data_IF_836776915540
#
_entry.id   IF_836776915540
#
_cell.length_a   1.000
_cell.length_b   1.000
_cell.length_c   1.000
_cell.angle_alpha   90.00
_cell.angle_beta   90.00
_cell.angle_gamma   90.00
#
_symmetry.space_group_name_H-M   'P 1'
#
loop_
_entity.id
_entity.type
_entity.pdbx_description
1 polymer ?
#
# COMPACT_ATOMS: atom_id res chain seq x y z
N UNK A 1 13.93 -26.37 0.34
CA UNK A 1 13.78 -26.09 1.45
C UNK A 1 15.84 -26.50 1.84
N UNK A 2 16.57 -25.58 2.35
CA UNK A 2 17.69 -25.30 3.26
C UNK A 2 17.84 -25.65 4.44
N UNK A 3 18.67 -26.55 5.05
CA UNK A 3 19.41 -27.30 6.11
C UNK A 3 20.37 -26.77 6.59
N UNK A 4 21.02 -26.94 7.71
CA UNK A 4 22.65 -25.91 7.75
C UNK A 4 23.31 -27.20 7.08
N UNK A 5 23.90 -27.59 6.79
CA UNK A 5 25.26 -28.16 6.05
C UNK A 5 24.92 -29.75 5.24
N UNK A 6 23.45 -29.24 4.66
CA UNK A 6 22.79 -30.22 3.93
C UNK A 6 22.82 -29.42 2.68
N UNK A 7 22.98 -30.69 1.49
CA UNK A 7 22.30 -29.58 -0.18
C UNK A 7 21.17 -29.20 0.11
N UNK A 8 20.67 -27.93 -0.77
CA UNK A 8 19.27 -27.77 -1.22
C UNK A 8 18.20 -28.65 -1.96
N UNK A 9 17.41 -29.06 -1.06
CA UNK A 9 16.37 -30.12 -1.37
C UNK A 9 15.29 -29.30 -2.14
N UNK A 10 15.05 -29.47 -3.75
CA UNK A 10 13.81 -29.30 -4.12
C UNK A 10 12.98 -29.61 -4.18
N UNK A 11 11.53 -28.53 -3.92
CA UNK A 11 10.37 -29.20 -3.51
C UNK A 11 9.58 -29.28 -5.29
N UNK A 12 9.47 -30.10 -5.75
CA UNK A 12 8.77 -30.44 -7.09
C UNK A 12 7.02 -29.13 -7.31
N UNK A 13 7.42 -28.36 -7.52
CA UNK A 13 6.07 -27.53 -8.01
C UNK A 13 5.06 -28.02 -8.73
N UNK A 14 4.05 -27.92 -8.74
CA UNK A 14 3.27 -28.44 -9.92
C UNK A 14 2.35 -27.27 -10.40
N UNK A 15 2.56 -26.43 -9.88
CA UNK A 15 1.23 -25.22 -10.28
C UNK A 15 1.97 -24.50 -11.80
N UNK A 16 0.85 -24.48 -12.53
CA UNK A 16 0.89 -23.50 -13.81
C UNK A 16 2.05 -22.15 -13.14
N UNK A 17 3.07 -21.90 -14.22
CA UNK A 17 3.64 -20.83 -14.60
C UNK A 17 3.45 -20.05 -14.69
N UNK A 18 4.01 -18.75 -13.81
CA UNK A 18 2.80 -17.36 -13.55
C UNK A 18 2.74 -16.66 -15.45
N UNK A 19 1.45 -15.82 -15.58
CA UNK A 19 1.58 -15.75 -17.41
C UNK A 19 2.63 -14.22 -17.59
N UNK A 20 3.25 -13.93 -16.46
CA UNK A 20 4.24 -13.12 -16.83
C UNK A 20 5.42 -12.99 -15.25
N UNK A 21 6.29 -12.24 -15.80
CA UNK A 21 7.67 -11.98 -14.40
C UNK A 21 7.47 -10.62 -13.95
N UNK A 22 6.94 -9.96 -12.96
CA UNK A 22 6.93 -8.80 -12.56
C UNK A 22 8.43 -7.94 -12.36
N UNK A 23 8.94 -6.88 -12.80
CA UNK A 23 10.08 -6.05 -12.67
C UNK A 23 9.60 -5.37 -11.43
N UNK A 24 9.92 -5.91 -10.45
CA UNK A 24 9.94 -4.98 -9.07
C UNK A 24 11.22 -4.28 -8.78
N UNK A 25 11.23 -3.03 -8.81
CA UNK A 25 12.11 -2.38 -8.22
C UNK A 25 12.01 -2.31 -6.13
N UNK A 26 12.36 -2.56 -5.59
CA UNK A 26 12.12 -2.31 -4.34
C UNK A 26 13.26 -1.29 -3.47
N UNK A 27 12.38 -0.38 -2.36
CA UNK A 27 13.02 0.74 -2.34
C UNK A 27 12.78 1.19 -0.85
N UNK A 28 13.60 1.67 0.02
CA UNK A 28 13.18 2.32 1.20
C UNK A 28 12.86 3.74 1.03
N UNK A 29 11.20 4.30 1.12
CA UNK A 29 11.07 5.37 0.67
C UNK A 29 10.91 6.72 1.98
N UNK A 30 11.46 7.68 1.49
CA UNK A 30 11.06 8.88 2.52
C UNK A 30 12.12 9.07 3.53
N UNK A 31 11.94 9.35 4.94
CA UNK A 31 12.87 9.46 6.28
C UNK A 31 12.34 8.32 6.81
N UNK A 32 10.95 7.68 6.76
CA UNK A 32 10.42 6.51 7.78
C UNK A 32 10.86 5.03 7.26
N UNK A 33 12.01 4.96 6.04
CA UNK A 33 12.50 4.24 5.33
C UNK A 33 10.97 3.01 5.01
N UNK A 34 9.76 3.70 4.15
CA UNK A 34 9.03 2.81 3.92
C UNK A 34 9.22 1.85 3.15
N UNK A 35 9.20 0.58 3.67
CA UNK A 35 9.38 -0.64 2.55
C UNK A 35 8.23 -0.16 1.04
N UNK A 36 8.60 -0.12 0.33
CA UNK A 36 8.18 0.29 -1.44
C UNK A 36 8.85 -0.26 -2.68
N UNK A 37 7.48 -1.25 -3.24
CA UNK A 37 7.95 -1.44 -4.56
C UNK A 37 7.09 -0.59 -5.69
N UNK A 38 8.39 -0.64 -6.64
CA UNK A 38 7.85 0.34 -7.53
C UNK A 38 7.84 -0.29 -9.01
N UNK A 39 6.57 -0.64 -9.98
CA UNK A 39 6.21 -1.44 -11.03
C UNK A 39 6.35 -0.10 -12.12
N UNK A 40 6.92 -0.44 -13.20
CA UNK A 40 6.67 0.40 -14.70
C UNK A 40 6.24 -0.80 -15.65
N UNK A 41 5.55 -0.22 -16.43
CA UNK A 41 5.52 -1.03 -17.75
C UNK A 41 6.72 -1.66 -18.40
N UNK A 42 6.90 -3.20 -19.07
CA UNK A 42 7.38 -4.24 -18.95
C UNK A 42 8.58 -3.77 -20.16
N UNK A 43 7.77 -2.52 -21.33
CA UNK A 43 8.35 -1.59 -22.20
C UNK A 43 9.14 -0.69 -21.92
N UNK A 44 8.51 0.13 -20.83
CA UNK A 44 9.14 1.45 -20.05
C UNK A 44 11.02 1.45 -19.98
N UNK A 45 11.15 2.40 -20.91
CA UNK A 45 12.49 2.47 -20.61
C UNK A 45 12.42 4.30 -19.94
N UNK A 46 13.42 3.97 -18.68
CA UNK A 46 14.25 5.27 -17.73
C UNK A 46 14.07 6.39 -19.04
N UNK A 47 13.38 7.66 -18.44
CA UNK A 47 12.94 8.58 -19.01
C UNK A 47 12.38 9.04 -20.24
N UNK A 48 12.27 7.80 -20.79
CA UNK A 48 10.97 8.20 -22.09
C UNK A 48 9.68 8.72 -21.99
N UNK A 49 9.15 8.50 -20.58
CA UNK A 49 8.03 9.04 -20.86
C UNK A 49 7.47 9.67 -18.83
N UNK A 50 6.53 10.14 -19.10
CA UNK A 50 6.08 10.38 -17.47
C UNK A 50 4.83 9.63 -17.79
N UNK A 51 4.71 8.81 -16.46
CA UNK A 51 3.60 7.87 -16.64
C UNK A 51 2.69 8.36 -15.65
N UNK A 52 1.79 8.19 -15.71
CA UNK A 52 0.58 8.57 -14.10
C UNK A 52 0.89 6.95 -13.20
N UNK A 53 0.74 7.68 -12.06
CA UNK A 53 0.82 6.83 -10.99
C UNK A 53 -0.33 6.20 -10.36
N UNK A 54 0.10 4.66 -10.07
CA UNK A 54 -1.22 4.33 -9.24
C UNK A 54 -0.74 4.08 -8.26
N UNK A 55 -0.86 4.41 -6.71
CA UNK A 55 -0.54 3.65 -5.90
C UNK A 55 -1.61 2.58 -5.32
N UNK A 56 -1.03 1.38 -4.86
CA UNK A 56 -1.81 0.53 -4.57
C UNK A 56 -1.56 -0.39 -3.27
N UNK A 57 -1.55 0.73 -1.83
CA UNK A 57 -1.09 0.14 -0.73
C UNK A 57 -2.11 -0.84 -0.08
N UNK A 58 -2.26 -1.96 0.67
CA UNK A 58 -2.72 -2.47 1.86
C UNK A 58 -2.89 -1.24 3.05
N UNK A 59 -1.79 -0.69 2.83
CA UNK A 59 -1.27 0.42 3.83
C UNK A 59 -1.59 0.28 5.88
N UNK A 60 -2.25 -0.90 6.22
CA UNK A 60 -2.94 -0.99 7.15
C UNK A 60 -2.23 -2.69 7.79
N UNK A 61 -2.88 -2.70 9.46
CA UNK A 61 -2.65 -3.67 9.89
C UNK A 61 -2.78 -4.96 9.48
N UNK A 62 -2.16 -6.06 9.84
CA UNK A 62 -2.46 -7.58 9.75
C UNK A 62 -1.97 -7.93 8.09
N UNK A 63 -2.19 -7.20 6.90
CA UNK A 63 -1.34 -7.04 6.07
C UNK A 63 0.14 -6.38 5.34
N UNK A 64 1.48 -7.46 5.09
CA UNK A 64 2.31 -6.81 4.18
C UNK A 64 2.13 -7.42 2.66
N UNK A 65 2.57 -6.29 1.72
CA UNK A 65 2.53 -6.44 0.27
C UNK A 65 4.34 -6.57 0.15
N UNK A 66 4.61 -5.66 0.81
CA UNK A 66 5.96 -5.49 -0.08
C UNK A 66 7.30 -6.64 0.42
N UNK A 67 7.06 -7.93 -0.29
CA UNK A 67 7.46 -8.93 0.51
C UNK A 67 8.91 -9.30 -1.00
N UNK A 68 10.01 -10.06 -0.63
CA UNK A 68 10.70 -10.57 -1.83
C UNK A 68 9.84 -12.07 -2.33
N UNK A 69 8.79 -11.76 -2.84
CA UNK A 69 8.35 -12.99 -3.63
C UNK A 69 7.38 -12.02 -4.79
N UNK A 70 8.08 -12.40 -6.13
CA UNK A 70 7.05 -12.10 -7.66
C UNK A 70 5.73 -12.47 -7.43
N UNK A 71 5.40 -13.30 -7.15
CA UNK A 71 3.88 -13.46 -7.25
C UNK A 71 2.92 -12.53 -6.05
N UNK A 72 3.53 -12.09 -5.33
CA UNK A 72 2.76 -10.78 -4.82
C UNK A 72 2.46 -9.23 -5.65
N UNK A 73 3.25 -9.22 -6.55
CA UNK A 73 3.21 -8.66 -7.85
C UNK A 73 2.72 -8.80 -9.35
N UNK A 74 2.29 -9.88 -9.49
CA UNK A 74 1.59 -10.09 -10.72
C UNK A 74 0.21 -9.06 -11.31
N UNK A 75 -0.52 -8.76 -10.20
CA UNK A 75 -1.42 -7.64 -10.45
C UNK A 75 -0.82 -6.57 -10.52
N UNK A 76 -0.18 -6.00 -9.48
CA UNK A 76 0.71 -4.71 -10.04
C UNK A 76 1.34 -4.55 -11.15
N UNK A 77 2.20 -5.65 -11.53
CA UNK A 77 2.51 -5.55 -13.09
C UNK A 77 1.46 -5.59 -13.89
N UNK A 78 0.26 -6.48 -13.95
CA UNK A 78 -0.95 -6.13 -14.97
C UNK A 78 -0.96 -4.86 -15.11
N UNK A 79 -1.14 -4.27 -14.14
CA UNK A 79 -1.59 -3.05 -13.96
C UNK A 79 -0.54 -1.84 -14.52
N UNK A 80 0.51 -1.93 -13.87
CA UNK A 80 2.15 -1.11 -14.65
C UNK A 80 2.11 -1.81 -16.25
N UNK A 81 1.80 -2.80 -16.93
CA UNK A 81 1.39 -2.81 -18.35
C UNK A 81 0.16 -2.21 -18.90
N UNK A 82 -0.66 -1.56 -18.15
CA UNK A 82 -1.85 -0.35 -18.41
C UNK A 82 -1.36 1.10 -18.92
N UNK A 83 -0.01 1.09 -18.37
CA UNK A 83 0.58 2.88 -18.50
C UNK A 83 0.81 3.36 -17.49
N UNK A 84 0.76 2.36 -16.06
CA UNK A 84 1.08 3.12 -15.46
C UNK A 84 2.00 3.18 -14.55
N UNK A 85 2.89 3.79 -13.94
CA UNK A 85 3.80 3.81 -12.79
C UNK A 85 3.09 3.55 -11.24
N UNK A 86 3.11 1.96 -11.40
CA UNK A 86 2.62 1.13 -9.65
C UNK A 86 3.35 2.03 -8.79
N UNK A 87 3.09 2.03 -7.59
CA UNK A 87 3.55 1.42 -6.41
C UNK A 87 2.87 0.84 -4.97
N UNK A 88 3.42 0.48 -4.59
CA UNK A 88 3.10 -0.62 -3.80
C UNK A 88 3.83 0.16 -2.05
N UNK A 89 3.06 0.70 -1.14
CA UNK A 89 4.12 0.63 -0.21
C UNK A 89 3.44 0.49 1.44
N UNK A 90 4.43 -0.58 1.74
CA UNK A 90 3.86 -0.84 3.31
C UNK A 90 4.46 0.52 4.58
N UNK A 91 3.33 0.74 4.99
CA UNK A 91 3.35 1.48 5.59
C UNK A 91 3.37 1.65 7.51
N UNK A 92 3.54 2.27 8.10
CA UNK A 92 3.25 2.33 9.80
C UNK A 92 1.79 1.29 9.81
N UNK A 93 2.03 0.62 10.87
CA UNK A 93 0.99 -0.38 11.64
C UNK A 93 0.94 -1.68 10.51
N UNK A 94 1.74 -1.67 9.33
CA UNK A 94 2.11 -2.93 8.17
C UNK A 94 2.88 -3.75 9.01
N UNK A 95 2.65 -5.22 9.14
CA UNK A 95 3.42 -6.38 9.75
C UNK A 95 4.74 -6.36 9.48
N UNK A 96 5.47 -6.95 10.53
CA UNK A 96 7.07 -7.41 9.51
C UNK A 96 8.03 -6.08 10.06
N UNK A 97 8.19 -5.53 10.59
CA UNK A 97 9.23 -4.56 11.39
C UNK A 97 9.18 -4.93 12.85
N UNK A 98 8.60 -4.66 13.78
CA UNK A 98 8.97 -3.85 15.28
C UNK A 98 7.59 -4.37 15.45
N UNK A 99 7.33 -4.14 17.23
CA UNK A 99 6.13 -3.74 17.81
C UNK A 99 5.44 -2.17 17.67
N UNK A 100 6.97 -1.13 18.14
CA UNK A 100 6.15 0.08 18.07
C UNK A 100 6.18 0.28 16.47
N UNK A 101 6.54 -0.37 15.55
CA UNK A 101 5.75 0.25 14.07
C UNK A 101 4.43 -0.02 13.87
N UNK A 102 4.40 -0.77 14.73
CA UNK A 102 2.81 -2.03 14.30
C UNK A 102 1.73 -1.04 15.14
N UNK A 103 2.16 -0.65 16.19
CA UNK A 103 1.29 0.41 17.42
C UNK A 103 1.55 2.15 16.80
N UNK A 104 2.03 2.23 15.98
CA UNK A 104 1.62 3.82 15.39
C UNK A 104 0.43 3.76 15.00
N UNK A 105 -0.53 2.85 14.57
CA UNK A 105 -1.65 3.44 14.06
C UNK A 105 -2.66 3.30 15.34
N UNK A 106 -2.37 3.21 16.45
CA UNK A 106 -2.79 2.85 17.41
C UNK A 106 -3.91 4.82 17.37
N UNK A 107 -5.05 4.47 17.84
CA UNK A 107 -6.09 5.18 17.64
C UNK A 107 -6.08 6.63 16.85
N UNK A 108 -5.28 6.06 15.26
CA UNK A 108 -5.33 6.79 14.20
C UNK A 108 -4.55 5.75 12.92
N UNK A 109 -5.94 5.80 12.60
CA UNK A 109 -5.96 4.41 11.03
C UNK A 109 -5.85 5.68 10.01
N UNK A 110 -6.51 6.46 10.70
CA UNK A 110 -6.57 7.90 9.32
C UNK A 110 -5.69 8.29 8.47
N UNK A 111 -4.89 9.71 9.65
CA UNK A 111 -3.41 10.38 9.53
C UNK A 111 -2.48 9.62 8.84
N UNK A 112 -1.83 8.61 10.06
CA UNK A 112 -1.00 8.20 9.93
C UNK A 112 -0.48 6.94 8.69
N UNK A 113 -1.63 6.56 8.27
CA UNK A 113 -1.36 5.77 7.16
C UNK A 113 -1.40 6.11 5.58
N UNK A 114 -2.36 7.47 5.64
CA UNK A 114 -2.28 8.23 4.80
C UNK A 114 -0.75 9.04 4.01
N UNK A 115 -0.45 9.76 5.59
CA UNK A 115 0.95 10.46 5.48
C UNK A 115 1.52 9.68 4.90
N UNK A 116 1.90 8.17 5.13
CA UNK A 116 2.65 7.35 4.56
C UNK A 116 3.07 7.22 3.39
N UNK A 117 1.69 7.20 2.67
CA UNK A 117 1.61 6.80 1.12
C UNK A 117 1.88 8.53 0.53
N UNK A 118 1.94 9.36 0.96
CA UNK A 118 2.02 10.27 0.37
C UNK A 118 3.58 10.34 0.58
N UNK A 119 4.50 10.37 1.89
CA UNK A 119 5.46 10.32 1.49
C UNK A 119 6.60 9.33 0.89
N UNK A 120 5.76 7.93 1.03
CA UNK A 120 6.00 6.96 -0.34
C UNK A 120 6.34 7.57 -1.78
N UNK A 121 5.42 8.12 -2.20
CA UNK A 121 4.86 8.81 -3.23
C UNK A 121 6.23 10.07 -3.67
N UNK A 122 6.07 10.70 -2.48
CA UNK A 122 7.06 11.81 -2.81
C UNK A 122 8.78 11.23 -3.08
N UNK A 123 9.08 10.45 -1.92
CA UNK A 123 10.53 9.84 -2.27
C UNK A 123 10.43 8.60 -3.92
N UNK A 124 8.96 8.06 -4.04
CA UNK A 124 9.35 7.31 -5.36
C UNK A 124 9.68 8.70 -6.56
N UNK A 125 8.85 10.16 -6.51
CA UNK A 125 8.75 10.58 -7.53
C UNK A 125 10.39 11.64 -7.60
N UNK A 126 10.95 11.66 -6.53
CA UNK A 126 12.36 12.10 -6.50
C UNK A 126 13.32 10.92 -6.85
N UNK A 127 13.11 9.81 -6.65
CA UNK A 127 13.83 8.72 -6.94
C UNK A 127 13.32 8.53 -8.77
N UNK A 128 12.69 9.39 -9.19
CA UNK A 128 12.12 8.69 -10.41
C UNK A 128 11.93 10.20 -11.85
N UNK A 129 12.32 11.02 -11.48
CA UNK A 129 11.66 12.79 -11.41
C UNK A 129 11.36 12.74 -13.10
N UNK A 130 12.29 11.74 -13.84
CA UNK A 130 11.93 11.31 -15.32
C UNK A 130 10.70 10.72 -16.19
N UNK A 131 10.10 9.98 -15.24
CA UNK A 131 9.24 8.47 -15.22
C UNK A 131 7.64 8.56 -14.87
N UNK A 132 7.79 10.12 -13.39
CA UNK A 132 6.34 9.87 -13.21
C UNK A 132 5.85 11.14 -13.55
N UNK A 133 4.52 11.06 -13.60
CA UNK A 133 3.51 12.37 -14.00
C UNK A 133 2.67 12.35 -12.35
N UNK A 134 3.37 13.30 -11.45
CA UNK A 134 2.52 13.29 -10.00
C UNK A 134 1.34 14.32 -10.30
N UNK A 135 1.01 15.36 -11.69
CA UNK A 135 0.22 15.64 -11.47
C UNK A 135 -1.33 14.66 -12.10
N UNK A 136 -0.98 13.56 -12.11
CA UNK A 136 -1.86 12.74 -12.35
C UNK A 136 -1.79 11.48 -11.72
N UNK A 137 -2.08 11.53 -10.11
CA UNK A 137 -2.46 10.24 -9.42
C UNK A 137 -3.63 9.45 -8.76
N UNK A 138 -3.47 8.40 -8.88
CA UNK A 138 -4.55 7.34 -8.68
C UNK A 138 -4.29 6.56 -7.38
N UNK A 139 -5.46 6.40 -6.79
CA UNK A 139 -5.00 4.81 -5.60
C UNK A 139 -5.54 4.41 -5.97
N UNK A 140 -5.67 2.69 -5.73
CA UNK A 140 -6.40 1.32 -5.63
C UNK A 140 -6.10 1.02 -4.02
N UNK A 141 -7.40 0.48 -3.61
CA UNK A 141 -7.04 -1.09 -2.82
C UNK A 141 -8.41 -1.58 -2.82
N UNK A 142 -8.33 -2.66 -1.81
CA UNK A 142 -9.46 -3.39 -1.22
C UNK A 142 -9.58 -3.61 0.09
N UNK A 143 -10.45 -3.69 1.39
CA UNK A 143 -10.69 -3.41 2.97
C UNK A 143 -10.70 -2.13 3.03
N UNK A 144 -8.96 -2.63 3.95
CA UNK A 144 -8.39 -1.30 4.64
C UNK A 144 -7.79 -0.40 3.24
N UNK A 145 -7.16 -0.96 2.42
CA UNK A 145 -6.65 -0.07 0.93
C UNK A 145 -8.19 -0.20 0.70
N UNK A 146 -9.35 -0.38 0.41
CA UNK A 146 -10.23 0.74 -0.09
C UNK A 146 -10.51 2.03 1.23
N UNK A 147 -10.68 1.76 2.24
CA UNK A 147 -10.46 2.79 2.85
C UNK A 147 -9.58 3.99 2.76
N UNK A 148 -8.65 3.36 2.60
CA UNK A 148 -7.27 4.05 2.02
C UNK A 148 -7.75 5.16 0.85
N UNK A 149 -7.92 4.29 0.08
CA UNK A 149 -8.29 5.01 -1.29
C UNK A 149 -9.29 6.18 -1.53
N UNK A 150 -10.64 5.44 -1.09
CA UNK A 150 -11.35 6.49 -0.32
C UNK A 150 -10.78 8.29 0.32
N UNK A 151 -10.35 7.48 1.27
CA UNK A 151 -9.42 8.87 2.56
C UNK A 151 -8.84 9.56 1.91
N UNK A 152 -7.84 9.16 0.96
CA UNK A 152 -7.07 9.86 -0.08
C UNK A 152 -7.85 10.88 -1.03
N UNK A 153 -8.88 10.29 -1.44
CA UNK A 153 -9.07 11.81 -2.33
C UNK A 153 -10.22 12.80 -1.60
N UNK A 154 -10.38 12.14 -0.58
CA UNK A 154 -11.34 12.87 0.58
C UNK A 154 -10.41 13.70 1.36
N UNK A 155 -9.41 13.66 1.58
CA UNK A 155 -8.49 14.56 2.29
C UNK A 155 -7.29 15.12 1.87
N UNK A 156 -6.66 14.17 0.68
CA UNK A 156 -5.21 15.10 -0.08
C UNK A 156 -6.18 14.49 -1.69
N UNK A 157 -7.38 15.44 -1.90
CA UNK A 157 -7.83 15.97 -3.40
C UNK A 157 -6.18 16.70 -3.90
N UNK A 158 -5.41 17.29 -3.60
CA UNK A 158 -3.70 17.92 -3.79
C UNK A 158 -3.30 17.16 -4.27
N UNK A 159 -3.26 15.82 -3.87
CA UNK A 159 -2.14 14.58 -4.36
C UNK A 159 -2.79 13.51 -5.58
N UNK A 160 -4.04 13.38 -4.55
CA UNK A 160 -4.51 11.99 -5.01
C UNK A 160 -5.68 12.71 -6.11
N UNK A 161 -6.07 12.34 -7.33
CA UNK A 161 -6.87 12.65 -8.67
C UNK A 161 -8.10 11.79 -8.51
N UNK A 162 -8.05 10.66 -8.34
CA UNK A 162 -8.82 9.54 -8.72
C UNK A 162 -8.47 8.22 -7.48
N UNK A 163 -9.72 7.66 -7.12
CA UNK A 163 -9.60 6.55 -6.22
C UNK A 163 -10.66 5.23 -6.96
N UNK A 164 -10.18 4.43 -6.50
CA UNK A 164 -10.90 2.59 -6.80
C UNK A 164 -10.82 2.07 -5.35
N UNK A 165 -11.81 2.46 -4.65
CA UNK A 165 -11.89 2.14 -3.21
C UNK A 165 -13.03 0.72 -3.30
N UNK A 166 -12.40 -0.67 -3.03
CA UNK A 166 -12.56 -1.82 -3.05
C UNK A 166 -13.24 -2.30 -2.03
N UNK A 167 -14.92 -2.47 -1.36
CA UNK A 167 -14.93 -3.10 -0.18
C UNK A 167 -14.82 -1.84 1.04
N UNK A 168 -14.50 -0.89 0.95
CA UNK A 168 -13.99 0.15 1.71
C UNK A 168 -14.77 0.22 3.52
N UNK A 169 -14.13 -0.01 4.74
CA UNK A 169 -14.20 0.42 5.94
C UNK A 169 -14.63 1.35 5.73
N UNK A 170 -15.96 2.13 5.70
CA UNK A 170 -16.10 3.82 5.80
C UNK A 170 -16.07 4.07 7.36
N UNK A 171 -16.85 3.60 7.81
CA UNK A 171 -17.03 3.20 9.22
C UNK A 171 -16.57 2.08 10.11
N UNK A 172 -15.93 2.43 11.24
CA UNK A 172 -15.10 1.33 12.34
C UNK A 172 -15.92 1.04 13.02
N UNK A 173 -16.81 1.79 13.53
CA UNK A 173 -17.94 1.30 14.88
C UNK A 173 -18.93 0.06 13.76
N UNK A 174 -19.01 -0.44 12.33
CA UNK A 174 -19.61 -1.09 11.94
C UNK A 174 -18.78 -2.40 11.11
N UNK A 175 -17.84 -2.16 12.09
CA UNK A 175 -16.66 -3.52 11.74
C UNK A 175 -16.64 -4.36 13.00
N UNK A 176 -15.78 -5.70 13.13
CA UNK A 176 -15.82 -6.35 13.89
C UNK A 176 -14.77 -5.50 15.45
N UNK A 177 -15.07 -6.28 16.76
CA UNK A 177 -14.80 -5.21 17.54
C UNK A 177 -13.48 -5.85 18.05
N UNK A 178 -12.88 -7.66 17.91
CA UNK A 178 -11.89 -7.78 18.07
C UNK A 178 -10.78 -7.60 17.34
N UNK A 179 -11.10 -7.17 16.02
CA UNK A 179 -9.86 -6.07 15.34
C UNK A 179 -10.06 -4.53 15.76
N UNK A 180 -11.16 -3.90 15.80
CA UNK A 180 -11.14 -2.18 15.58
C UNK A 180 -10.55 -2.21 17.59
N UNK A 181 -11.41 -2.45 18.03
CA UNK A 181 -10.79 -2.04 19.58
C UNK A 181 -9.96 -2.03 19.90
N UNK A 182 -9.48 -3.03 19.37
CA UNK A 182 -7.92 -3.45 19.67
C UNK A 182 -6.93 -2.02 19.41
N UNK A 183 -7.09 -1.53 17.96
CA UNK A 183 -6.83 -0.15 17.80
C UNK A 183 -7.09 0.77 18.01
N UNK A 184 -8.55 1.05 17.98
CA UNK A 184 -9.23 2.44 18.50
C UNK A 184 -9.70 2.56 19.59
N UNK A 185 -9.78 1.63 20.48
CA UNK A 185 -10.26 1.59 21.58
C UNK A 185 -11.83 1.43 21.80
N UNK A 186 -12.82 1.17 23.06
CA UNK A 186 -14.38 0.91 23.03
C UNK A 186 -14.57 2.33 22.71
N UNK A 187 -15.48 2.08 21.45
CA UNK A 187 -16.37 3.18 21.08
C UNK A 187 -17.37 4.41 21.66
N UNK A 188 -17.42 3.50 23.14
CA UNK A 188 -18.75 3.98 23.90
C UNK A 188 -18.07 4.67 24.41
N UNK A 189 -16.19 4.69 25.05
CA UNK A 189 -15.94 5.41 25.76
C UNK A 189 -14.72 6.48 24.65
N UNK A 190 -14.57 5.89 23.93
CA UNK A 190 -13.60 6.98 23.06
C UNK A 190 -14.44 7.06 21.97
N UNK A 191 -15.41 7.75 21.56
CA UNK A 191 -16.03 8.16 20.19
C UNK A 191 -15.44 8.49 19.11
N UNK A 192 -14.43 9.97 19.85
CA UNK A 192 -13.95 10.43 18.92
C UNK A 192 -13.04 10.29 18.37
N UNK A 193 -12.25 9.24 18.73
CA UNK A 193 -11.36 8.44 17.62
C UNK A 193 -12.04 7.46 16.43
N UNK A 194 -13.38 7.07 17.11
CA UNK A 194 -13.80 6.38 15.45
C UNK A 194 -14.33 7.82 14.79
N UNK A 195 -14.80 9.05 15.20
CA UNK A 195 -15.31 10.15 14.44
C UNK A 195 -14.12 10.45 13.94
N UNK A 196 -12.64 10.67 14.08
CA UNK A 196 -11.80 10.72 13.21
C UNK A 196 -11.42 10.28 12.81
N UNK A 197 -11.66 8.64 12.49
CA UNK A 197 -11.50 7.44 11.50
C UNK A 197 -12.24 7.05 10.75
N UNK A 198 -13.64 7.90 10.71
CA UNK A 198 -14.60 7.60 9.73
C UNK A 198 -14.71 8.37 8.43
N UNK A 199 -15.13 7.98 7.55
CA UNK A 199 -14.98 8.46 5.89
C UNK A 199 -16.30 9.30 5.80
N UNK A 200 -17.43 8.87 7.10
CA UNK A 200 -19.33 9.20 6.79
C UNK A 200 -18.93 11.02 6.39
N UNK A 201 -18.17 11.52 7.92
CA UNK A 201 -18.26 12.97 7.89
C UNK A 201 -17.43 13.78 6.89
N UNK A 202 -16.92 13.00 5.83
CA UNK A 202 -16.01 13.53 4.58
C UNK A 202 -16.58 13.92 3.36
N UNK A 203 -18.03 12.76 3.22
CA UNK A 203 -18.55 12.48 2.28
C UNK A 203 -19.33 13.59 1.35
#
# INVERSE_FOLDING_TARGET
VHRDGEEPAEIQVVAEPAPHEPRVAMLHAGKRDLRTAVLFPRDHQPGSARLPVLMDPYGGPHAQRVLASARLFLEAQWLADQGFCVIVSDGRGTPGRDYDWEREVQHDFAGVTLDDQVDALAAVAEAYPDDLDTTRVGITGWSYGGYLAALAVLRRPDVFHAAVAGAPVTEWRLYDTCYTERYLGDPATEPEVYDANSLLPLA
#
